data_IF_284311496562
#
_entry.id   IF_284311496562
#
_cell.length_a   1.000
_cell.length_b   1.000
_cell.length_c   1.000
_cell.angle_alpha   90.00
_cell.angle_beta   90.00
_cell.angle_gamma   90.00
#
_symmetry.space_group_name_H-M   'P 1'
#
loop_
_entity.id
_entity.type
_entity.pdbx_description
1 polymer ?
#
# COMPACT_ATOMS: atom_id res chain seq x y z
N UNK A 1 72.48 -43.50 15.42
CA UNK A 1 72.04 -43.21 14.15
C UNK A 1 70.88 -43.16 13.31
N UNK A 2 70.22 -42.40 12.42
CA UNK A 2 68.88 -41.44 11.92
C UNK A 2 68.43 -42.69 10.96
N UNK A 3 67.34 -41.88 10.67
CA UNK A 3 65.96 -41.97 9.81
C UNK A 3 64.97 -42.80 9.69
N UNK A 4 63.31 -42.25 10.42
CA UNK A 4 62.54 -42.72 9.03
C UNK A 4 61.47 -41.41 9.16
N UNK A 5 61.92 -41.46 8.24
CA UNK A 5 60.78 -40.22 7.33
C UNK A 5 59.22 -41.12 7.35
N UNK A 6 58.11 -40.56 7.44
CA UNK A 6 56.74 -40.53 6.77
C UNK A 6 55.91 -39.95 7.04
N UNK A 7 54.97 -39.20 6.09
CA UNK A 7 54.26 -37.58 6.30
C UNK A 7 52.69 -38.58 6.20
N UNK A 8 52.01 -37.44 6.59
CA UNK A 8 50.35 -36.97 6.96
C UNK A 8 49.76 -38.38 5.97
N UNK A 9 48.42 -38.33 6.52
CA UNK A 9 47.48 -36.71 6.48
C UNK A 9 46.38 -37.55 7.90
N UNK A 10 45.84 -36.30 8.43
CA UNK A 10 44.97 -35.50 8.82
C UNK A 10 43.42 -36.61 9.17
N UNK A 11 42.91 -36.51 10.38
CA UNK A 11 41.93 -37.04 10.49
C UNK A 11 40.45 -36.39 10.62
N UNK A 12 39.25 -36.68 10.18
CA UNK A 12 38.32 -36.69 9.93
C UNK A 12 37.90 -35.44 10.41
N UNK A 13 36.88 -34.62 9.85
CA UNK A 13 35.80 -33.77 10.70
C UNK A 13 34.84 -33.78 9.92
N UNK A 14 33.30 -33.86 10.77
CA UNK A 14 31.77 -33.93 9.78
C UNK A 14 31.89 -32.75 9.63
N UNK A 15 30.89 -32.48 8.13
CA UNK A 15 30.10 -31.72 8.14
C UNK A 15 28.91 -30.72 9.22
N UNK A 16 28.71 -29.79 9.36
CA UNK A 16 27.73 -29.20 9.20
C UNK A 16 27.16 -27.47 7.82
N UNK A 17 26.51 -28.16 6.88
CA UNK A 17 24.79 -27.83 6.90
C UNK A 17 24.90 -26.22 6.68
N UNK A 18 24.77 -25.64 5.56
CA UNK A 18 24.24 -24.40 5.48
C UNK A 18 24.45 -23.48 7.03
N UNK A 19 25.06 -22.47 6.01
CA UNK A 19 25.51 -20.69 6.57
C UNK A 19 24.24 -20.18 5.53
N UNK A 20 22.83 -20.35 6.25
CA UNK A 20 22.28 -19.73 6.20
C UNK A 20 22.29 -18.19 5.01
N UNK A 21 21.95 -18.39 4.13
CA UNK A 21 21.51 -17.11 3.25
C UNK A 21 19.91 -16.63 3.99
N UNK A 22 20.53 -15.60 5.20
CA UNK A 22 19.39 -14.85 5.40
C UNK A 22 18.74 -13.94 3.95
N UNK A 23 17.75 -14.52 3.18
CA UNK A 23 17.52 -13.53 2.35
C UNK A 23 16.53 -12.69 3.07
N UNK A 24 16.26 -11.64 2.37
CA UNK A 24 15.59 -10.33 2.79
C UNK A 24 14.13 -10.88 2.90
N UNK A 25 13.81 -10.61 4.51
CA UNK A 25 12.47 -11.23 5.18
C UNK A 25 12.19 -9.98 5.78
N UNK A 26 12.47 -8.65 5.94
CA UNK A 26 11.70 -7.70 6.47
C UNK A 26 11.45 -6.50 5.01
N UNK A 27 10.39 -6.75 4.55
CA UNK A 27 8.98 -5.51 3.80
C UNK A 27 8.23 -6.68 3.37
N UNK A 28 7.70 -7.41 3.14
CA UNK A 28 6.54 -8.13 3.00
C UNK A 28 5.00 -7.52 3.77
N UNK A 29 4.90 -5.97 3.23
CA UNK A 29 3.69 -5.12 3.44
C UNK A 29 2.60 -6.70 2.88
N UNK A 30 1.99 -7.31 4.24
CA UNK A 30 1.09 -8.06 3.84
C UNK A 30 -0.31 -6.84 3.27
N UNK A 31 -0.05 -6.92 1.83
CA UNK A 31 -1.50 -6.07 1.33
C UNK A 31 -2.41 -7.18 1.10
N UNK A 32 -3.92 -7.16 2.41
CA UNK A 32 -4.87 -8.01 1.86
C UNK A 32 -5.24 -6.55 0.62
N UNK A 33 -5.08 -6.87 -0.36
CA UNK A 33 -5.46 -5.53 -1.40
C UNK A 33 -7.03 -7.06 -2.06
N UNK A 34 -7.88 -6.42 -1.20
CA UNK A 34 -9.29 -6.66 -2.01
C UNK A 34 -8.92 -5.96 -3.03
N UNK A 35 -9.22 -6.99 -3.85
CA UNK A 35 -9.19 -6.37 -5.45
C UNK A 35 -9.90 -5.19 -5.97
N UNK A 36 -9.39 -4.11 -6.47
CA UNK A 36 -9.71 -2.90 -6.60
C UNK A 36 -11.31 -3.19 -7.54
N UNK A 37 -12.59 -2.52 -7.02
CA UNK A 37 -13.30 -2.74 -7.82
C UNK A 37 -14.36 -1.40 -8.06
N UNK A 38 -14.03 -0.02 -8.28
CA UNK A 38 -14.64 0.71 -7.83
C UNK A 38 -16.13 1.50 -8.49
N UNK A 39 -16.93 1.20 -8.09
CA UNK A 39 -18.62 2.06 -8.51
C UNK A 39 -18.45 3.20 -9.35
N UNK A 40 -18.06 3.30 -10.53
CA UNK A 40 -17.91 4.52 -11.24
C UNK A 40 -19.21 4.39 -12.27
N UNK A 41 -19.35 5.58 -12.25
CA UNK A 41 -19.97 6.18 -13.69
C UNK A 41 -19.66 6.88 -14.91
N UNK A 42 -20.34 6.83 -15.96
CA UNK A 42 -19.53 7.25 -17.10
C UNK A 42 -19.27 8.71 -17.28
N UNK A 43 -19.87 9.46 -16.07
CA UNK A 43 -19.76 11.16 -15.81
C UNK A 43 -18.94 11.45 -15.01
N UNK A 44 -18.56 10.55 -14.19
CA UNK A 44 -17.39 10.98 -13.38
C UNK A 44 -15.86 10.63 -13.53
N UNK A 45 -14.74 10.98 -12.90
CA UNK A 45 -13.54 10.88 -12.99
C UNK A 45 -12.89 10.48 -11.57
N UNK A 46 -11.79 9.13 -11.92
CA UNK A 46 -11.63 9.17 -10.08
C UNK A 46 -9.92 9.22 -10.74
N UNK A 47 -9.09 9.22 -9.48
CA UNK A 47 -7.68 9.43 -9.59
C UNK A 47 -7.42 9.17 -8.42
N UNK A 48 -6.12 8.17 -8.23
CA UNK A 48 -5.56 8.14 -6.93
C UNK A 48 -4.47 8.94 -6.28
N UNK A 49 -3.89 9.60 -5.42
CA UNK A 49 -2.58 9.90 -5.30
C UNK A 49 -1.40 9.55 -4.47
N UNK A 50 -0.40 9.59 -4.62
CA UNK A 50 0.54 8.87 -3.76
C UNK A 50 1.26 10.53 -3.54
N UNK A 51 1.08 10.62 -2.03
CA UNK A 51 2.41 11.80 -1.47
C UNK A 51 3.45 11.36 -0.34
N UNK A 52 4.22 12.03 -0.53
CA UNK A 52 4.97 12.38 1.14
C UNK A 52 4.52 13.42 2.02
N UNK A 53 4.10 12.52 3.45
CA UNK A 53 3.87 13.79 3.94
C UNK A 53 4.88 13.72 5.55
N UNK A 54 5.03 15.18 5.63
CA UNK A 54 5.91 15.72 6.68
C UNK A 54 5.28 15.36 7.80
N UNK A 55 4.21 15.63 7.63
CA UNK A 55 3.14 15.27 9.03
C UNK A 55 3.76 14.01 9.73
N UNK A 56 3.57 12.77 8.64
CA UNK A 56 3.70 11.62 8.94
C UNK A 56 4.77 10.91 9.03
N UNK A 57 5.95 11.56 8.28
CA UNK A 57 7.16 11.16 7.89
C UNK A 57 7.18 9.45 7.15
N UNK A 58 6.06 9.73 5.78
CA UNK A 58 5.57 8.90 4.96
C UNK A 58 4.89 8.99 4.01
N UNK A 59 4.34 8.02 2.95
CA UNK A 59 3.99 8.15 2.07
C UNK A 59 2.76 7.94 2.15
N UNK A 60 1.67 8.55 1.72
CA UNK A 60 0.00 8.50 2.29
C UNK A 60 -0.79 8.96 0.39
N UNK A 61 -1.88 7.51 0.79
CA UNK A 61 -2.41 7.91 -0.47
C UNK A 61 -4.01 8.05 -0.38
N UNK A 62 -4.67 8.66 -1.21
CA UNK A 62 -5.43 9.22 -1.33
C UNK A 62 -6.40 8.95 -2.58
N UNK A 63 -7.66 8.74 -2.85
CA UNK A 63 -8.78 8.57 -4.18
C UNK A 63 -9.33 9.68 -4.15
N UNK A 64 -9.72 10.53 -5.30
CA UNK A 64 -10.49 11.36 -5.20
C UNK A 64 -11.48 11.40 -6.55
N UNK A 65 -12.82 11.05 -6.36
CA UNK A 65 -13.92 11.18 -6.96
C UNK A 65 -14.50 12.29 -7.48
N UNK A 66 -14.50 13.15 -8.86
CA UNK A 66 -15.27 14.17 -9.00
C UNK A 66 -16.03 14.02 -10.34
N UNK A 67 -16.42 15.01 -10.52
CA UNK A 67 -17.64 15.35 -11.93
C UNK A 67 -16.63 15.33 -13.25
N UNK A 68 -16.61 14.38 -14.23
CA UNK A 68 -15.85 14.13 -15.71
C UNK A 68 -16.06 15.81 -16.52
N UNK A 69 -16.76 16.99 -15.81
CA UNK A 69 -16.60 17.82 -16.02
C UNK A 69 -16.71 19.14 -15.19
N UNK A 70 -15.66 19.88 -14.78
CA UNK A 70 -15.59 21.24 -14.20
C UNK A 70 -16.03 22.29 -14.78
N UNK A 71 -17.28 23.26 -14.47
CA UNK A 71 -16.79 24.40 -15.49
C UNK A 71 -15.91 25.36 -14.98
N UNK A 72 -15.29 26.34 -15.95
CA UNK A 72 -14.63 26.93 -15.18
C UNK A 72 -14.70 27.83 -14.68
N UNK A 73 -13.93 28.26 -12.91
CA UNK A 73 -14.13 28.82 -11.99
C UNK A 73 -15.53 28.48 -10.89
N UNK A 74 -15.43 27.32 -11.02
CA UNK A 74 -16.84 27.06 -10.42
C UNK A 74 -15.99 26.12 -8.65
N UNK A 75 -16.85 26.51 -7.66
CA UNK A 75 -16.42 26.21 -6.63
C UNK A 75 -17.34 24.95 -6.42
N UNK A 76 -16.89 23.63 -5.73
CA UNK A 76 -17.40 22.74 -5.79
C UNK A 76 -17.60 22.38 -3.82
N UNK A 77 -18.69 21.36 -3.31
CA UNK A 77 -18.15 21.15 -2.48
C UNK A 77 -17.16 19.67 -2.43
N UNK A 78 -16.57 19.68 -1.18
CA UNK A 78 -15.34 18.67 -1.10
C UNK A 78 -16.24 18.02 0.29
N UNK A 79 -16.27 16.52 -0.14
CA UNK A 79 -16.54 15.60 1.29
C UNK A 79 -15.31 14.96 1.58
N UNK A 80 -15.30 14.91 2.37
CA UNK A 80 -14.07 13.49 3.23
C UNK A 80 -14.64 12.44 3.57
N UNK A 81 -14.04 10.71 2.74
CA UNK A 81 -15.10 9.66 3.24
C UNK A 81 -13.82 8.97 3.93
N UNK A 82 -14.14 8.71 4.95
CA UNK A 82 -12.63 7.87 6.27
C UNK A 82 -13.41 7.15 6.01
N UNK A 83 -12.75 5.42 6.07
CA UNK A 83 -12.76 4.23 5.96
C UNK A 83 -12.87 3.96 7.69
N UNK A 84 -13.32 2.78 7.37
CA UNK A 84 -13.04 1.98 9.20
C UNK A 84 -11.70 1.07 9.50
N UNK A 85 -11.92 0.17 10.57
CA UNK A 85 -10.50 0.04 11.07
C UNK A 85 -10.48 -1.53 9.95
N UNK A 86 -9.25 -1.44 9.67
CA UNK A 86 -8.47 -2.84 8.91
C UNK A 86 -9.40 -2.56 6.75
N UNK A 87 -9.69 -1.01 7.02
CA UNK A 87 -10.06 -0.57 5.76
C UNK A 87 -9.32 -0.09 4.70
N UNK A 88 -9.52 0.49 4.02
CA UNK A 88 -8.75 1.70 3.09
C UNK A 88 -9.25 2.69 1.95
N UNK A 89 -8.55 3.24 1.49
CA UNK A 89 -8.83 4.35 0.76
C UNK A 89 -10.27 4.52 -0.56
N UNK A 90 -10.35 2.76 -0.64
CA UNK A 90 -10.79 2.00 -1.88
C UNK A 90 -12.46 1.65 -1.32
N UNK A 91 -12.28 1.54 0.09
CA UNK A 91 -13.25 0.65 0.39
C UNK A 91 -14.95 1.36 0.19
N UNK A 92 -14.71 3.00 0.30
CA UNK A 92 -16.39 3.61 -0.03
C UNK A 92 -16.41 3.46 -1.49
N UNK A 93 -15.40 3.71 -2.38
CA UNK A 93 -15.94 3.49 -3.89
C UNK A 93 -16.15 2.11 -4.40
N UNK A 94 -15.37 0.46 -3.66
CA UNK A 94 -16.07 -0.34 -3.73
C UNK A 94 -17.09 -0.81 -3.50
N UNK A 95 -17.28 -0.33 -2.71
CA UNK A 95 -18.65 -1.40 -1.25
C UNK A 95 -19.94 -0.38 -1.30
N UNK A 96 -20.13 0.78 -2.21
CA UNK A 96 -20.66 1.37 -2.46
C UNK A 96 -21.22 2.41 -3.55
N UNK A 97 -22.35 3.10 -3.66
CA UNK A 97 -22.51 3.84 -4.88
C UNK A 97 -22.24 5.68 -4.76
N UNK A 98 -21.21 5.51 -3.77
CA UNK A 98 -20.80 7.24 -3.53
C UNK A 98 -20.52 7.66 -4.84
N UNK A 99 -19.95 7.30 -5.88
CA UNK A 99 -19.96 8.15 -7.23
C UNK A 99 -20.73 9.02 -7.96
N UNK A 100 -21.80 8.61 -7.17
CA UNK A 100 -23.27 9.43 -8.23
C UNK A 100 -23.33 10.80 -7.30
N UNK A 101 -22.81 10.56 -6.24
CA UNK A 101 -22.60 12.13 -5.76
C UNK A 101 -21.92 13.27 -6.33
N UNK A 102 -21.03 12.28 -7.30
CA UNK A 102 -20.09 13.32 -8.11
C UNK A 102 -20.81 13.71 -9.20
N UNK A 103 -21.46 13.02 -9.37
CA UNK A 103 -22.61 13.30 -10.38
C UNK A 103 -23.49 14.25 -10.39
N UNK A 104 -23.23 15.22 -9.16
CA UNK A 104 -24.19 16.16 -8.83
C UNK A 104 -23.40 17.19 -7.80
N UNK A 105 -22.15 16.79 -8.74
CA UNK A 105 -21.06 18.57 -8.45
C UNK A 105 -20.32 18.43 -7.10
N UNK A 106 -20.39 17.01 -6.45
CA UNK A 106 -19.42 17.05 -5.06
C UNK A 106 -17.82 16.61 -5.35
N UNK A 107 -17.15 17.15 -5.27
CA UNK A 107 -15.80 16.01 -4.84
C UNK A 107 -15.81 14.86 -3.46
N UNK A 108 -15.21 13.71 -3.68
CA UNK A 108 -15.11 12.80 -2.74
C UNK A 108 -13.22 12.83 -2.73
N UNK A 109 -12.93 12.71 -1.40
CA UNK A 109 -11.91 12.78 -0.81
C UNK A 109 -11.81 11.77 -0.09
N UNK A 110 -10.93 10.21 -0.46
CA UNK A 110 -11.37 9.33 0.48
C UNK A 110 -9.68 8.74 0.93
N UNK A 111 -8.73 9.58 1.59
CA UNK A 111 -7.93 9.39 2.38
C UNK A 111 -7.66 7.98 3.09
N UNK A 112 -6.30 7.71 3.15
CA UNK A 112 -5.47 6.09 3.80
C UNK A 112 -5.90 7.01 4.94
N UNK A 113 -5.40 5.72 5.82
CA UNK A 113 -5.67 6.08 7.44
C UNK A 113 -4.73 4.90 7.93
N UNK A 114 -4.08 3.74 6.91
CA UNK A 114 -3.90 2.52 7.45
C UNK A 114 -5.09 2.27 8.67
N UNK A 115 -3.95 1.25 9.53
CA UNK A 115 -4.85 1.09 11.15
C UNK A 115 -5.26 1.90 12.03
N UNK A 116 -4.97 3.44 11.66
CA UNK A 116 -4.71 4.31 12.43
C UNK A 116 -6.77 4.43 12.86
N UNK A 117 -6.92 4.97 14.05
CA UNK A 117 -8.58 5.59 14.70
C UNK A 117 -7.93 6.89 14.23
N UNK A 118 -8.99 7.79 13.21
CA UNK A 118 -8.30 9.69 13.09
C UNK A 118 -8.65 10.10 14.31
N UNK A 119 -7.12 10.24 15.17
CA UNK A 119 -7.19 10.77 16.31
C UNK A 119 -5.89 11.51 16.20
#
# INVERSE_FOLDING_TARGET
>A
MNFVSSSSKIARMALPCAVLLLTTACNRRLEPSFSDHPRLTSTVRMQDVTFHTSALGRDMTYRVVLPASIPPRSKLPVVYLLHGGNGSFRDWSNNTDVARFAERGIVLVMPDGDESWYT
#
